data_IF_216093471863
#
_entry.id   IF_216093471863
#
_cell.length_a   1.000
_cell.length_b   1.000
_cell.length_c   1.000
_cell.angle_alpha   90.00
_cell.angle_beta   90.00
_cell.angle_gamma   90.00
#
_symmetry.space_group_name_H-M   'P 1'
#
loop_
_entity.id
_entity.type
_entity.pdbx_description
1 polymer ?
#
# COMPACT_ATOMS: atom_id res chain seq x y z
N UNK A 1 9.36 -6.32 -3.17
CA UNK A 1 7.92 -6.01 -3.13
C UNK A 1 6.71 -5.72 -4.24
N UNK A 2 5.90 -6.48 -4.05
CA UNK A 2 4.49 -6.26 -5.21
C UNK A 2 3.49 -5.51 -4.89
N UNK A 3 3.18 -4.69 -5.54
CA UNK A 3 2.53 -4.05 -5.71
C UNK A 3 1.17 -4.25 -6.60
N UNK A 4 -0.17 -4.29 -5.89
CA UNK A 4 -1.19 -4.32 -6.76
C UNK A 4 -1.77 -3.04 -7.24
N UNK A 5 -1.61 -2.46 -8.66
CA UNK A 5 -2.68 -1.55 -8.61
C UNK A 5 -3.44 -1.33 -10.02
N UNK A 6 -4.06 -0.56 -10.11
CA UNK A 6 -5.20 -0.18 -10.65
C UNK A 6 -5.21 0.82 -11.17
N UNK A 7 -6.28 0.92 -12.46
CA UNK A 7 -5.74 2.01 -13.61
C UNK A 7 -6.70 3.12 -12.93
N UNK A 8 -6.68 4.37 -12.66
CA UNK A 8 -7.48 4.95 -12.22
C UNK A 8 -8.82 5.80 -13.32
N UNK A 9 -8.44 5.65 -14.62
CA UNK A 9 -9.61 5.88 -15.69
C UNK A 9 -10.75 4.27 -16.06
N UNK A 10 -10.45 3.08 -15.56
CA UNK A 10 -11.02 2.17 -15.41
C UNK A 10 -10.60 1.03 -14.56
N UNK A 11 -11.83 1.07 -13.26
CA UNK A 11 -10.72 0.29 -12.31
C UNK A 11 -11.13 -1.71 -12.65
N UNK A 12 -11.54 -1.79 -13.74
CA UNK A 12 -11.55 -3.36 -14.32
C UNK A 12 -10.23 -3.60 -14.99
N UNK A 13 -8.93 -2.35 -14.87
CA UNK A 13 -7.65 -3.17 -15.13
C UNK A 13 -6.90 -2.47 -14.15
N UNK A 14 -6.14 -3.57 -13.96
CA UNK A 14 -5.12 -4.03 -12.92
C UNK A 14 -4.10 -4.24 -13.47
N UNK A 15 -2.55 -4.41 -12.22
CA UNK A 15 -1.47 -4.81 -13.05
C UNK A 15 -0.64 -5.24 -11.81
N UNK A 16 -0.01 -5.83 -11.65
CA UNK A 16 0.96 -6.47 -10.83
C UNK A 16 2.58 -5.59 -10.73
N UNK A 17 2.91 -5.20 -10.25
CA UNK A 17 3.98 -4.28 -10.10
C UNK A 17 5.40 -5.33 -9.06
N UNK A 18 6.38 -5.15 -9.37
CA UNK A 18 7.15 -5.68 -8.66
C UNK A 18 8.44 -4.93 -8.45
N UNK A 19 8.92 -4.29 -7.28
CA UNK A 19 10.40 -3.61 -6.80
C UNK A 19 11.03 -4.15 -5.24
N UNK A 20 12.22 -4.47 -5.84
CA UNK A 20 12.94 -4.60 -4.22
C UNK A 20 13.14 -3.59 -3.63
N UNK A 21 12.85 -4.24 -2.32
CA UNK A 21 12.86 -2.91 -1.45
C UNK A 21 13.89 -3.55 -0.63
N UNK A 22 14.82 -2.18 0.00
CA UNK A 22 15.87 -2.51 0.88
C UNK A 22 15.69 -2.50 2.41
N UNK A 23 16.47 -2.51 3.05
CA UNK A 23 16.27 -3.06 4.36
C UNK A 23 16.52 -1.38 5.24
N UNK A 24 16.98 -0.81 4.47
CA UNK A 24 17.12 0.68 4.83
C UNK A 24 16.32 1.49 5.77
N UNK A 25 15.53 1.49 6.99
CA UNK A 25 14.54 2.43 7.34
C UNK A 25 15.21 3.48 8.03
N UNK A 26 14.78 4.48 8.26
CA UNK A 26 15.29 5.73 8.80
C UNK A 26 15.04 5.79 10.39
N UNK A 27 15.42 6.62 11.01
CA UNK A 27 14.77 7.06 12.77
C UNK A 27 13.30 7.14 12.56
N UNK A 28 12.45 6.09 13.36
CA UNK A 28 11.39 6.40 13.86
C UNK A 28 10.19 5.25 12.90
N UNK A 29 10.92 5.49 11.65
CA UNK A 29 10.64 4.59 10.66
C UNK A 29 10.28 2.65 11.23
N UNK A 30 9.46 1.81 10.61
CA UNK A 30 9.67 0.43 11.13
C UNK A 30 8.81 -0.16 9.78
N UNK A 31 9.62 -1.51 9.19
CA UNK A 31 9.42 -2.10 7.92
C UNK A 31 8.28 -3.01 8.38
N UNK A 32 7.43 -3.38 7.24
CA UNK A 32 5.91 -4.35 7.97
C UNK A 32 6.18 -5.03 6.58
N UNK A 33 6.09 -6.48 7.02
CA UNK A 33 5.52 -7.64 6.29
C UNK A 33 3.96 -7.69 6.18
N UNK A 34 3.55 -7.50 5.17
CA UNK A 34 1.71 -7.60 4.95
C UNK A 34 1.84 -8.97 5.14
N UNK A 35 0.82 -9.47 6.12
CA UNK A 35 0.44 -11.02 6.28
C UNK A 35 -0.90 -11.58 5.10
N UNK A 36 -2.07 -10.23 5.74
CA UNK A 36 -3.17 -10.69 5.38
C UNK A 36 -4.22 -9.59 5.35
N UNK A 37 -4.56 -9.33 4.02
CA UNK A 37 -5.73 -8.28 4.16
C UNK A 37 -7.34 -8.34 3.54
N UNK A 38 -7.93 -7.68 3.49
CA UNK A 38 -9.64 -7.50 3.26
C UNK A 38 -9.73 -6.93 2.15
N UNK A 39 -9.78 -7.39 1.21
CA UNK A 39 -11.14 -6.54 0.29
C UNK A 39 -12.19 -6.69 -0.73
N UNK A 40 -12.94 -5.94 -0.20
CA UNK A 40 -14.35 -6.01 -0.20
C UNK A 40 -14.88 -5.13 -1.26
N UNK A 41 -16.59 -4.86 -1.36
CA UNK A 41 -17.02 -3.74 -2.31
C UNK A 41 -16.79 -2.23 -1.40
N UNK A 42 -16.41 -2.08 -0.41
CA UNK A 42 -16.11 -0.80 0.43
C UNK A 42 -14.58 -0.04 -0.09
N UNK A 43 -13.82 -0.97 -0.58
CA UNK A 43 -12.47 -1.01 -1.35
C UNK A 43 -12.28 -0.57 -2.60
N UNK A 44 -13.13 -0.91 -3.48
CA UNK A 44 -13.44 -0.79 -4.50
C UNK A 44 -14.14 0.88 -4.88
N UNK A 45 -15.39 1.01 -3.82
CA UNK A 45 -15.86 2.41 -3.49
C UNK A 45 -14.41 3.72 -2.61
N UNK A 46 -13.69 2.93 -2.64
CA UNK A 46 -12.24 4.22 -2.22
C UNK A 46 -11.57 4.34 -3.63
N UNK A 47 -11.44 3.36 -4.83
CA UNK A 47 -11.52 3.41 -5.99
C UNK A 47 -11.92 4.53 -6.75
N UNK A 48 -13.67 4.41 -6.30
CA UNK A 48 -14.42 5.15 -7.50
C UNK A 48 -14.39 6.47 -6.61
N UNK A 49 -14.09 6.85 -5.49
CA UNK A 49 -14.48 7.86 -4.67
C UNK A 49 -12.50 8.49 -4.75
N UNK A 50 -11.84 7.69 -5.52
CA UNK A 50 -10.14 8.20 -5.06
C UNK A 50 -9.84 9.73 -6.26
N UNK A 51 -10.52 10.15 -6.99
CA UNK A 51 -9.97 11.87 -7.67
C UNK A 51 -10.76 12.56 -6.47
N UNK A 52 -12.14 12.28 -6.56
CA UNK A 52 -13.14 13.43 -5.93
C UNK A 52 -12.61 13.94 -3.79
N UNK A 53 -12.18 12.50 -3.83
CA UNK A 53 -11.83 12.36 -1.99
C UNK A 53 -10.34 12.73 -1.71
N UNK A 54 -9.67 12.10 -2.85
CA UNK A 54 -8.28 12.35 -2.46
C UNK A 54 -7.60 10.85 -2.22
N UNK A 55 -8.49 9.95 -2.00
CA UNK A 55 -7.84 8.59 -2.18
C UNK A 55 -6.45 7.91 -2.33
N UNK A 56 -6.51 8.34 -3.79
CA UNK A 56 -5.24 7.89 -4.83
C UNK A 56 -4.06 8.64 -3.89
N UNK A 57 -3.99 9.51 -3.25
CA UNK A 57 -2.62 10.34 -2.29
C UNK A 57 -2.14 9.46 -1.06
N UNK A 58 -3.23 8.76 -0.89
CA UNK A 58 -2.44 7.93 0.69
C UNK A 58 -1.73 6.95 0.27
N UNK A 59 -1.49 6.38 -1.04
CA UNK A 59 -0.39 4.98 -0.96
C UNK A 59 -0.61 5.12 -2.29
N UNK A 60 0.50 5.68 -2.67
CA UNK A 60 0.89 6.24 -4.56
C UNK A 60 1.38 5.22 -5.13
N UNK A 61 1.21 5.23 -6.02
CA UNK A 61 1.80 3.29 -6.87
C UNK A 61 2.83 3.95 -7.28
N UNK A 62 3.67 2.80 -7.21
CA UNK A 62 5.13 2.81 -7.77
C UNK A 62 5.58 2.60 -9.46
N UNK A 63 6.08 2.77 -9.45
CA UNK A 63 6.45 3.23 -11.15
C UNK A 63 5.91 3.15 -11.82
N UNK A 64 5.18 4.86 -11.76
CA UNK A 64 3.87 5.44 -12.02
C UNK A 64 3.92 7.18 -12.43
N UNK A 65 5.09 6.95 -13.28
CA UNK A 65 5.45 8.36 -13.75
C UNK A 65 4.07 9.45 -14.49
N UNK A 66 3.54 9.08 -15.37
CA UNK A 66 1.96 9.57 -15.77
C UNK A 66 0.72 9.94 -14.62
N UNK A 67 1.19 8.96 -13.54
CA UNK A 67 0.17 9.30 -12.36
C UNK A 67 -1.43 8.65 -13.03
N UNK A 68 -1.26 7.22 -14.01
CA UNK A 68 -2.23 6.76 -14.07
C UNK A 68 -3.08 5.69 -13.92
N UNK A 69 -2.20 5.15 -12.70
CA UNK A 69 -2.37 4.06 -12.37
C UNK A 69 -2.51 4.60 -9.92
N UNK A 70 -3.01 3.50 -9.52
CA UNK A 70 -3.61 4.15 -8.24
C UNK A 70 -3.49 2.87 -7.67
N UNK A 71 -3.00 3.27 -5.89
CA UNK A 71 -3.67 1.75 -5.11
C UNK A 71 -4.88 2.15 -4.45
N UNK A 72 -5.80 0.84 -4.50
CA UNK A 72 -6.62 0.81 -3.46
C UNK A 72 -6.09 0.68 -1.79
N UNK A 73 -6.83 1.12 -1.25
CA UNK A 73 -6.61 1.08 0.50
C UNK A 73 -7.62 0.21 1.11
N UNK A 74 -6.73 -1.03 1.61
CA UNK A 74 -7.56 -2.04 2.40
C UNK A 74 -6.67 -1.83 3.79
N UNK A 75 -7.41 -3.08 4.14
CA UNK A 75 -7.64 -3.12 5.91
C UNK A 75 -6.98 -5.04 6.28
N UNK A 76 -5.70 -4.74 7.29
CA UNK A 76 -4.90 -6.39 7.42
C UNK A 76 -3.99 -5.93 8.53
N UNK A 77 -3.19 -7.17 8.41
CA UNK A 77 -2.76 -7.43 9.35
C UNK A 77 -1.78 -7.32 8.61
N UNK A 78 -0.07 -7.11 9.60
CA UNK A 78 0.97 -7.34 9.59
C UNK A 78 2.40 -7.51 10.37
N UNK A 79 3.53 -7.78 9.83
CA UNK A 79 4.68 -8.54 11.38
C UNK A 79 5.24 -7.02 11.19
N UNK A 80 5.95 -6.80 12.36
CA UNK A 80 7.30 -5.82 12.53
C UNK A 80 8.20 -6.27 12.09
N UNK A 81 9.21 -6.27 11.02
CA UNK A 81 10.35 -6.93 10.55
C UNK A 81 11.34 -6.63 10.86
N UNK A 82 11.36 -5.19 11.04
CA UNK A 82 12.46 -3.92 10.87
C UNK A 82 11.80 -2.94 11.57
N UNK A 83 12.67 -2.50 12.86
CA UNK A 83 11.84 -1.48 13.53
C UNK A 83 12.96 -0.50 14.12
N UNK A 84 12.96 0.63 13.18
CA UNK A 84 13.72 1.95 14.32
C UNK A 84 12.69 2.94 15.41
N UNK A 85 11.45 2.11 15.72
CA UNK A 85 10.53 3.10 16.73
C UNK A 85 10.66 2.34 17.57
N UNK A 86 11.24 2.69 19.16
CA UNK A 86 11.28 2.82 20.41
C UNK A 86 9.69 2.14 20.90
N UNK A 87 8.58 2.43 19.98
CA UNK A 87 7.56 2.07 20.91
C UNK A 87 6.97 1.15 20.03
N UNK A 88 7.86 0.63 19.00
CA UNK A 88 6.97 -0.62 18.53
C UNK A 88 8.74 -1.24 18.31
N UNK A 89 8.06 -2.68 18.56
CA UNK A 89 9.15 -3.70 19.05
C UNK A 89 9.23 -4.77 17.02
N UNK A 90 10.28 -5.20 17.43
CA UNK A 90 10.74 -6.30 16.06
C UNK A 90 9.75 -7.40 16.15
N UNK A 91 8.59 -8.31 15.67
CA UNK A 91 8.01 -9.01 15.42
C UNK A 91 6.24 -8.81 16.28
N UNK A 92 6.48 -7.75 16.46
CA UNK A 92 4.77 -7.13 16.87
C UNK A 92 3.83 -7.32 15.60
N UNK A 93 2.58 -7.61 15.50
CA UNK A 93 1.51 -7.54 14.97
C UNK A 93 0.32 -6.47 15.17
N UNK A 94 0.70 -6.23 13.75
CA UNK A 94 0.14 -4.95 13.80
C UNK A 94 -1.37 -4.67 13.22
#
# INVERSE_FOLDING_TARGET
MKQLQTLKSDLHQSRIVLEQLGEDIQDSEVLLKVEKFSFTANNVTYGVAGDSIGYWNFFPAINNPENTWGCIPVWGFAEVILSNNPEIEHGERI
#
